data_IF_169513605407
#
_entry.id   IF_169513605407
#
_cell.length_a   1.000
_cell.length_b   1.000
_cell.length_c   1.000
_cell.angle_alpha   90.00
_cell.angle_beta   90.00
_cell.angle_gamma   90.00
#
_symmetry.space_group_name_H-M   'P 1'
#
loop_
_entity.id
_entity.type
_entity.pdbx_description
1 polymer ?
#
# COMPACT_ATOMS: atom_id res chain seq x y z
N UNK A 1 -48.43 -38.38 -8.72
CA UNK A 1 -47.67 -37.49 -9.63
C UNK A 1 -46.88 -36.21 -8.64
N UNK A 2 -45.51 -36.25 -8.61
CA UNK A 2 -44.74 -36.01 -7.83
C UNK A 2 -44.28 -34.52 -7.89
N UNK A 3 -43.96 -33.77 -6.73
CA UNK A 3 -43.86 -32.51 -6.48
C UNK A 3 -42.21 -31.87 -6.54
N UNK A 4 -41.62 -31.50 -7.48
CA UNK A 4 -40.61 -31.21 -7.62
C UNK A 4 -40.18 -30.36 -6.14
N UNK A 5 -39.15 -29.98 -5.73
CA UNK A 5 -38.69 -29.31 -4.89
C UNK A 5 -38.14 -28.49 -5.45
N UNK A 6 -37.33 -27.28 -5.96
CA UNK A 6 -36.79 -26.22 -6.30
C UNK A 6 -35.92 -26.08 -5.44
N UNK A 7 -34.77 -26.84 -5.24
CA UNK A 7 -33.33 -25.90 -4.44
C UNK A 7 -32.91 -24.92 -5.24
N UNK A 8 -33.05 -23.77 -4.62
CA UNK A 8 -32.09 -22.54 -5.59
C UNK A 8 -30.75 -22.92 -5.06
N UNK A 9 -29.87 -23.01 -6.18
CA UNK A 9 -28.43 -23.07 -5.50
C UNK A 9 -27.82 -21.95 -4.92
N UNK A 10 -27.33 -22.21 -3.49
CA UNK A 10 -26.58 -21.08 -2.91
C UNK A 10 -25.44 -20.71 -3.76
N UNK A 11 -25.81 -19.28 -4.02
CA UNK A 11 -25.04 -18.10 -4.67
C UNK A 11 -23.73 -18.30 -3.11
N UNK A 12 -22.34 -18.53 -3.29
CA UNK A 12 -21.23 -18.39 -2.46
C UNK A 12 -20.87 -17.20 -2.95
N UNK A 13 -21.04 -15.86 -2.49
CA UNK A 13 -20.45 -15.05 -3.08
C UNK A 13 -18.83 -15.13 -2.18
N UNK A 14 -17.89 -15.61 -2.76
CA UNK A 14 -16.41 -15.70 -2.79
C UNK A 14 -15.82 -14.39 -3.33
N UNK A 15 -16.20 -13.65 -2.31
CA UNK A 15 -14.90 -12.60 -2.07
C UNK A 15 -13.59 -12.55 -2.99
N UNK A 16 -13.59 -12.24 -4.05
CA UNK A 16 -12.50 -12.57 -4.98
C UNK A 16 -11.48 -10.93 -4.02
N UNK A 17 -10.39 -11.23 -3.48
CA UNK A 17 -9.33 -10.41 -3.80
C UNK A 17 -9.31 -9.74 -4.80
N UNK A 18 -9.19 -8.31 -5.10
CA UNK A 18 -8.99 -7.77 -6.25
C UNK A 18 -7.45 -8.19 -6.64
N UNK A 19 -7.82 -8.96 -8.10
CA UNK A 19 -6.63 -9.87 -8.33
C UNK A 19 -6.01 -8.06 -8.94
N UNK A 20 -4.39 -8.32 -8.71
CA UNK A 20 -3.90 -7.16 -8.86
C UNK A 20 -3.78 -7.20 -10.96
N UNK A 21 -4.16 -5.82 -11.70
CA UNK A 21 -4.30 -5.77 -12.25
C UNK A 21 -2.93 -5.85 -13.50
N UNK A 22 -3.04 -7.11 -14.18
CA UNK A 22 -1.67 -7.54 -15.02
C UNK A 22 -0.77 -5.88 -15.52
N UNK A 23 0.29 -5.90 -15.61
CA UNK A 23 1.19 -4.73 -15.52
C UNK A 23 1.04 -3.60 -14.77
N UNK A 24 0.22 -3.65 -13.33
CA UNK A 24 0.22 -2.41 -12.87
C UNK A 24 1.23 -2.26 -11.63
N UNK A 25 1.38 -0.89 -10.65
CA UNK A 25 1.77 -1.37 -9.46
C UNK A 25 0.55 -0.62 -8.59
N UNK A 26 0.40 -1.01 -7.42
CA UNK A 26 0.13 -0.27 -6.09
C UNK A 26 0.78 1.00 -5.45
N UNK A 27 0.30 2.14 -5.76
CA UNK A 27 0.37 3.28 -4.96
C UNK A 27 -0.47 3.08 -3.38
N UNK A 28 0.54 2.97 -2.61
CA UNK A 28 0.57 3.48 -1.14
C UNK A 28 1.10 4.89 -0.59
N UNK A 29 -0.10 5.14 0.76
CA UNK A 29 0.45 5.83 1.41
C UNK A 29 1.10 5.10 2.87
N UNK A 30 2.40 5.46 2.94
CA UNK A 30 2.89 5.28 4.31
C UNK A 30 3.06 6.76 4.79
N UNK A 31 2.45 5.97 6.26
CA UNK A 31 2.23 6.94 6.92
C UNK A 31 3.24 6.66 8.77
N UNK A 32 4.19 7.41 8.62
CA UNK A 32 5.08 7.27 9.86
C UNK A 32 5.04 8.21 11.35
N UNK A 33 4.72 7.27 12.18
CA UNK A 33 4.53 8.01 13.56
C UNK A 33 5.48 9.03 14.10
N UNK A 34 5.41 10.18 14.31
CA UNK A 34 6.13 10.85 14.74
C UNK A 34 6.45 11.47 15.67
N UNK A 35 6.70 10.64 17.03
CA UNK A 35 6.66 11.35 18.35
C UNK A 35 8.08 11.37 18.15
N UNK A 36 8.97 12.07 19.03
CA UNK A 36 7.65 13.60 19.29
C UNK A 36 7.32 14.91 18.71
N UNK A 37 8.39 14.50 17.66
CA UNK A 37 8.46 15.42 16.24
C UNK A 37 8.86 14.89 15.12
N UNK A 38 7.97 14.61 13.88
CA UNK A 38 8.43 14.51 12.34
C UNK A 38 7.13 14.03 12.26
N UNK A 39 5.81 13.87 12.30
CA UNK A 39 4.99 13.46 11.26
C UNK A 39 4.96 13.36 9.90
N UNK A 40 5.60 12.43 9.37
CA UNK A 40 5.76 12.30 7.89
C UNK A 40 5.10 11.23 7.33
N UNK A 41 4.79 11.64 6.05
CA UNK A 41 4.00 10.31 5.29
C UNK A 41 5.04 10.48 3.97
N UNK A 42 4.60 9.17 2.75
CA UNK A 42 5.60 9.20 1.72
C UNK A 42 5.05 7.97 0.73
N UNK A 43 4.47 8.55 -0.74
CA UNK A 43 4.23 7.65 -1.73
C UNK A 43 5.07 6.46 -1.79
N UNK A 44 4.62 5.34 -1.78
CA UNK A 44 5.60 4.29 -1.82
C UNK A 44 4.92 3.14 -2.70
N UNK A 45 5.69 2.98 -3.89
CA UNK A 45 5.45 1.61 -4.69
C UNK A 45 6.02 0.24 -4.67
N UNK A 46 5.57 -0.24 -4.27
CA UNK A 46 6.09 -1.72 -3.67
C UNK A 46 6.62 -2.82 -5.22
N UNK A 47 7.76 -3.00 -4.77
CA UNK A 47 7.86 -4.28 -5.63
C UNK A 47 6.82 -5.33 -5.50
N UNK A 48 6.72 -6.09 -6.69
CA UNK A 48 6.34 -7.41 -6.67
C UNK A 48 6.86 -8.72 -6.11
N UNK A 49 8.16 -8.83 -6.23
CA UNK A 49 8.37 -9.89 -5.54
C UNK A 49 8.69 -9.82 -3.52
N UNK A 50 8.80 -8.03 -3.37
CA UNK A 50 8.81 -7.99 -1.94
C UNK A 50 8.14 -6.72 -1.75
N UNK A 51 7.14 -7.12 -0.54
CA UNK A 51 6.46 -6.09 -0.77
C UNK A 51 7.07 -5.00 0.23
N UNK A 52 7.88 -5.16 0.82
CA UNK A 52 8.89 -4.13 1.92
C UNK A 52 10.03 -3.95 1.20
N UNK A 53 10.02 -4.08 0.01
CA UNK A 53 11.27 -3.21 -1.24
C UNK A 53 10.31 -2.57 -2.35
N UNK A 54 10.88 -1.20 -2.52
CA UNK A 54 9.93 -0.59 -3.50
C UNK A 54 10.69 1.10 -4.11
N UNK A 55 9.69 2.13 -4.26
CA UNK A 55 10.37 3.19 -4.75
C UNK A 55 9.09 4.16 -3.46
N UNK A 56 10.21 5.04 -2.36
CA UNK A 56 9.24 6.02 -2.12
C UNK A 56 9.82 7.33 -2.71
N UNK A 57 9.12 8.41 -2.50
CA UNK A 57 8.29 9.60 -3.08
C UNK A 57 8.31 10.05 -1.92
N UNK A 58 8.72 11.20 -1.63
CA UNK A 58 8.70 12.01 -0.58
C UNK A 58 8.92 13.86 -0.79
N UNK A 59 8.73 14.21 0.70
CA UNK A 59 9.13 15.65 0.95
C UNK A 59 9.97 15.52 1.77
N UNK A 60 11.87 15.30 1.48
CA UNK A 60 12.59 15.12 2.54
C UNK A 60 13.03 16.56 3.11
N UNK A 61 12.89 16.65 4.65
CA UNK A 61 13.33 18.13 5.18
C UNK A 61 12.48 18.26 6.57
N UNK A 62 12.69 19.33 6.87
CA UNK A 62 12.31 19.69 7.98
C UNK A 62 11.65 21.22 7.82
N UNK A 63 11.26 22.03 8.49
CA UNK A 63 10.37 23.44 8.87
C UNK A 63 11.82 24.40 9.15
N UNK A 64 13.33 24.01 9.39
CA UNK A 64 14.18 25.12 9.99
C UNK A 64 14.82 24.51 8.46
N UNK A 65 14.94 24.11 7.90
CA UNK A 65 15.74 23.44 6.36
C UNK A 65 15.51 23.44 5.25
N UNK A 66 13.38 23.85 5.30
CA UNK A 66 13.27 23.48 4.09
C UNK A 66 13.25 22.03 3.92
N UNK A 67 11.98 21.90 2.83
CA UNK A 67 11.95 20.67 2.17
C UNK A 67 12.46 20.43 0.73
N UNK A 68 12.76 19.12 0.34
CA UNK A 68 13.14 18.59 -1.16
C UNK A 68 12.52 17.34 -1.51
N UNK A 69 12.39 17.20 -2.69
CA UNK A 69 11.05 16.34 -3.32
C UNK A 69 12.74 15.04 -3.78
N UNK A 70 12.43 13.99 -3.40
CA UNK A 70 13.45 12.87 -3.14
C UNK A 70 12.57 11.52 -3.62
N UNK A 71 13.11 10.69 -4.58
CA UNK A 71 12.46 9.53 -5.34
C UNK A 71 13.70 8.56 -4.98
N UNK A 72 13.47 7.45 -3.70
CA UNK A 72 14.37 6.75 -3.05
C UNK A 72 13.93 5.03 -3.92
N UNK A 73 14.99 4.49 -4.41
CA UNK A 73 14.52 3.27 -5.51
C UNK A 73 14.89 1.95 -4.90
N UNK A 74 14.56 0.86 -4.82
CA UNK A 74 15.38 -0.46 -3.91
C UNK A 74 15.16 0.18 -2.71
N UNK A 75 14.23 0.86 -2.14
CA UNK A 75 14.49 1.38 -0.49
C UNK A 75 13.92 -0.03 0.41
N UNK A 76 14.43 -0.49 1.13
CA UNK A 76 14.19 -1.64 1.74
C UNK A 76 13.47 -1.13 3.86
N UNK A 77 12.37 -1.00 3.40
CA UNK A 77 11.61 -0.54 4.63
C UNK A 77 11.84 -1.18 6.04
N UNK A 78 12.39 -2.27 5.79
CA UNK A 78 12.84 -3.73 7.43
C UNK A 78 14.13 -2.95 7.54
N UNK A 79 14.97 -2.04 6.58
CA UNK A 79 16.27 -0.65 7.34
C UNK A 79 16.51 0.73 7.36
N UNK A 80 14.62 0.72 7.18
CA UNK A 80 14.66 2.07 7.37
C UNK A 80 14.49 1.95 8.79
N UNK A 81 14.86 3.43 9.63
CA UNK A 81 14.66 4.29 10.64
C UNK A 81 13.73 5.36 10.60
N UNK A 82 12.73 6.05 11.16
CA UNK A 82 11.63 4.95 11.50
C UNK A 82 10.67 4.56 10.38
N UNK A 83 10.08 3.08 11.12
CA UNK A 83 9.12 1.82 10.10
C UNK A 83 8.21 2.86 9.96
N UNK A 84 7.66 2.82 8.92
CA UNK A 84 6.11 2.85 8.59
C UNK A 84 5.18 2.75 9.97
N UNK A 85 4.52 3.25 10.63
CA UNK A 85 3.25 3.15 11.26
C UNK A 85 2.12 2.38 10.77
N UNK A 86 1.92 2.70 9.43
CA UNK A 86 0.43 2.57 8.59
C UNK A 86 0.79 2.61 7.19
N UNK A 87 0.58 1.30 5.99
CA UNK A 87 -0.22 1.29 4.95
C UNK A 87 -0.68 1.41 4.52
N UNK A 88 -1.48 2.70 3.67
CA UNK A 88 -2.91 2.52 2.78
C UNK A 88 -2.73 2.34 1.85
N UNK A 89 -3.67 1.60 1.09
CA UNK A 89 -3.50 1.56 -0.32
C UNK A 89 -4.22 2.77 -0.88
N UNK A 90 -3.97 3.22 -2.00
CA UNK A 90 -4.35 4.19 -2.62
C UNK A 90 -4.73 3.68 -4.01
N UNK A 91 -4.47 3.68 -5.23
CA UNK A 91 -5.05 3.32 -6.53
C UNK A 91 -3.59 2.68 -7.10
N UNK A 92 -4.43 1.55 -8.25
CA UNK A 92 -3.46 1.15 -9.01
C UNK A 92 -3.24 1.80 -10.18
N UNK A 93 -2.11 2.04 -10.50
CA UNK A 93 -1.07 3.16 -11.46
C UNK A 93 -0.34 1.79 -12.60
#
# INVERSE_FOLDING_TARGET
MLSRNLRRPSRTYRRSRPSVPAGHSLVELLIYNGAPFKEHWAYWIRSRDNTDVGVMLEAAGDVMNGFRFEINRALDLTQTTPVPFKRVPLQWV
#
